data_IF_725554921231
#
_entry.id   IF_725554921231
#
_cell.length_a   1.000
_cell.length_b   1.000
_cell.length_c   1.000
_cell.angle_alpha   90.00
_cell.angle_beta   90.00
_cell.angle_gamma   90.00
#
_symmetry.space_group_name_H-M   'P 1'
#
loop_
_entity.id
_entity.type
_entity.pdbx_description
1 polymer ?
#
# COMPACT_ATOMS: atom_id res chain seq x y z
N UNK A 1 17.84 8.07 -83.26
CA UNK A 1 16.46 6.75 -82.12
C UNK A 1 17.22 6.45 -80.44
N UNK A 2 16.70 7.28 -79.93
CA UNK A 2 17.16 7.07 -78.16
C UNK A 2 16.40 6.46 -77.23
N UNK A 3 16.82 5.07 -77.02
CA UNK A 3 15.92 4.28 -76.00
C UNK A 3 15.97 4.89 -74.44
N UNK A 4 15.23 5.57 -74.31
CA UNK A 4 14.99 6.08 -72.37
C UNK A 4 14.74 4.44 -71.63
N UNK A 5 15.64 4.30 -70.96
CA UNK A 5 15.73 3.27 -70.22
C UNK A 5 14.74 3.95 -68.45
N UNK A 6 13.95 3.33 -68.52
CA UNK A 6 12.68 3.52 -67.55
C UNK A 6 13.31 2.44 -65.98
N UNK A 7 14.07 3.36 -64.95
CA UNK A 7 14.64 2.83 -63.83
C UNK A 7 13.34 2.49 -63.25
N UNK A 8 12.40 1.08 -62.68
CA UNK A 8 11.91 0.92 -61.63
C UNK A 8 12.22 1.13 -59.91
N UNK A 9 12.06 1.65 -59.31
CA UNK A 9 12.52 1.43 -58.00
C UNK A 9 11.83 0.94 -57.03
N UNK A 10 11.73 0.04 -56.65
CA UNK A 10 11.09 -0.56 -55.89
C UNK A 10 11.12 -0.34 -54.34
N UNK A 11 9.87 0.19 -54.09
CA UNK A 11 9.64 1.00 -52.59
C UNK A 11 9.47 -0.62 -51.38
N UNK A 12 10.36 -1.25 -50.43
CA UNK A 12 10.23 -1.84 -49.69
C UNK A 12 9.60 -1.09 -48.58
N UNK A 13 8.97 -1.36 -47.94
CA UNK A 13 7.83 -0.87 -47.10
C UNK A 13 8.29 -2.34 -46.05
N UNK A 14 9.29 -2.07 -45.31
CA UNK A 14 9.33 -2.89 -43.61
C UNK A 14 8.64 -2.58 -43.29
N UNK A 15 7.98 -3.66 -42.55
CA UNK A 15 6.62 -3.82 -41.51
C UNK A 15 7.23 -4.25 -40.61
N UNK A 16 8.12 -3.02 -39.41
CA UNK A 16 8.09 -3.30 -38.19
C UNK A 16 6.98 -3.75 -37.00
N UNK A 17 7.24 -4.46 -37.06
CA UNK A 17 6.12 -5.37 -35.80
C UNK A 17 6.11 -5.17 -34.37
N UNK A 18 5.88 -4.07 -34.36
CA UNK A 18 6.04 -3.98 -32.64
C UNK A 18 5.66 -4.87 -31.79
N UNK A 19 6.28 -6.04 -31.08
CA UNK A 19 5.87 -6.64 -30.32
C UNK A 19 5.62 -5.63 -28.81
N UNK A 20 4.37 -5.17 -28.44
CA UNK A 20 3.83 -5.33 -27.28
C UNK A 20 3.68 -6.19 -26.41
N UNK A 21 5.09 -6.49 -26.12
CA UNK A 21 4.99 -7.61 -25.29
C UNK A 21 4.56 -7.09 -23.83
N UNK A 22 3.01 -7.85 -23.69
CA UNK A 22 2.45 -7.17 -22.43
C UNK A 22 3.27 -8.23 -20.83
N UNK A 23 3.80 -7.05 -20.95
CA UNK A 23 4.39 -6.81 -19.03
C UNK A 23 3.10 -7.83 -18.44
N UNK A 24 3.34 -9.13 -18.54
CA UNK A 24 2.94 -9.66 -17.06
C UNK A 24 3.22 -9.31 -16.06
N UNK A 25 2.68 -8.22 -15.77
CA UNK A 25 2.40 -7.65 -14.05
C UNK A 25 2.74 -8.89 -12.99
N UNK A 26 4.02 -9.02 -12.67
CA UNK A 26 4.25 -9.90 -11.50
C UNK A 26 3.71 -9.63 -10.12
N UNK A 27 2.47 -10.15 -9.73
CA UNK A 27 1.53 -10.37 -8.36
C UNK A 27 2.81 -10.02 -7.58
N UNK A 28 2.45 -9.03 -6.73
CA UNK A 28 3.03 -8.07 -5.65
C UNK A 28 2.77 -8.42 -4.25
N UNK A 29 3.10 -8.24 -2.97
CA UNK A 29 2.64 -8.21 -1.56
C UNK A 29 1.19 -6.95 -1.77
N UNK A 30 1.25 -5.97 -2.48
CA UNK A 30 -0.23 -5.25 -2.61
C UNK A 30 -1.36 -5.80 -3.33
N UNK A 31 -1.18 -6.90 -3.92
CA UNK A 31 -2.04 -7.62 -4.52
C UNK A 31 -3.28 -8.90 -3.25
N UNK A 32 -2.03 -9.00 -2.25
CA UNK A 32 -2.39 -9.55 -1.62
C UNK A 32 -3.11 -8.52 -0.15
N UNK A 33 -2.85 -7.21 -0.02
CA UNK A 33 -3.54 -6.13 0.56
C UNK A 33 -5.11 -6.12 0.39
N UNK A 34 -5.30 -6.35 -1.11
CA UNK A 34 -6.53 -6.26 -1.80
C UNK A 34 -7.40 -6.96 -1.62
N UNK A 35 -7.14 -7.88 -0.69
CA UNK A 35 -8.30 -8.97 -0.02
C UNK A 35 -8.89 -8.60 1.03
N UNK A 36 -8.16 -7.35 1.99
CA UNK A 36 -8.92 -6.60 3.06
C UNK A 36 -10.13 -6.06 2.91
N UNK A 37 -10.03 -5.36 1.65
CA UNK A 37 -11.34 -4.69 1.05
C UNK A 37 -12.47 -5.09 2.13
N UNK A 38 -13.25 -4.15 2.62
CA UNK A 38 -15.00 -4.33 3.25
C UNK A 38 -14.58 -3.44 4.81
N UNK A 39 -14.79 -4.02 5.58
CA UNK A 39 -15.20 -3.57 7.06
C UNK A 39 -14.80 -4.88 8.11
N UNK A 40 -14.49 -3.93 9.18
CA UNK A 40 -13.77 -4.92 10.45
C UNK A 40 -13.86 -4.26 11.37
N UNK A 41 -14.74 -5.15 12.86
CA UNK A 41 -14.34 -4.81 13.93
C UNK A 41 -13.15 -4.78 14.35
N UNK A 42 -12.83 -3.47 14.99
CA UNK A 42 -11.31 -3.67 15.60
C UNK A 42 -11.90 -3.78 17.38
N UNK A 43 -10.60 -4.26 17.16
CA UNK A 43 -9.85 -4.65 18.95
C UNK A 43 -8.72 -4.25 19.56
N UNK A 44 -8.56 -3.64 20.39
CA UNK A 44 -6.98 -3.74 20.93
C UNK A 44 -7.22 -3.68 22.63
N UNK A 45 -6.04 -3.69 23.63
CA UNK A 45 -5.77 -3.47 24.56
C UNK A 45 -6.65 -2.22 25.46
N UNK A 46 -7.23 -2.15 26.39
CA UNK A 46 -7.37 -0.80 26.66
C UNK A 46 -8.22 0.10 26.20
N UNK A 47 -8.85 -0.03 24.56
CA UNK A 47 -9.55 0.43 23.61
C UNK A 47 -10.68 0.45 23.91
N UNK A 48 -11.51 1.25 23.48
CA UNK A 48 -13.72 0.73 22.77
C UNK A 48 -13.04 0.66 21.69
N UNK A 49 -14.35 -0.89 21.23
CA UNK A 49 -14.36 -1.39 19.90
C UNK A 49 -14.56 -0.27 19.04
N UNK A 50 -13.98 -0.21 17.98
CA UNK A 50 -14.06 0.68 16.44
C UNK A 50 -14.43 -0.17 15.26
N UNK A 51 -14.59 0.87 14.09
CA UNK A 51 -14.91 0.01 13.19
C UNK A 51 -13.58 0.56 12.22
N UNK A 52 -12.87 -0.12 11.40
CA UNK A 52 -12.31 0.15 10.23
C UNK A 52 -12.70 0.04 9.10
N UNK A 53 -12.40 0.68 7.65
CA UNK A 53 -13.02 0.13 6.66
C UNK A 53 -11.68 0.62 5.43
N UNK A 54 -11.42 -0.67 4.53
CA UNK A 54 -10.64 -1.10 3.60
C UNK A 54 -11.76 -0.23 2.52
N UNK A 55 -10.66 0.14 1.29
CA UNK A 55 -11.81 0.16 -0.27
C UNK A 55 -10.66 0.06 -1.24
N UNK A 56 -10.56 0.12 -2.12
CA UNK A 56 -9.68 0.56 -3.32
C UNK A 56 -9.92 1.88 -3.76
N UNK A 57 -8.46 3.12 -4.40
CA UNK A 57 -9.39 3.77 -4.60
C UNK A 57 -7.70 4.25 -6.01
N UNK A 58 -8.42 5.55 -6.40
CA UNK A 58 -7.12 5.64 -7.64
C UNK A 58 -7.34 4.71 -8.47
N UNK A 59 -8.12 4.25 -8.97
CA UNK A 59 -8.11 3.27 -10.17
C UNK A 59 -7.99 1.87 -9.72
N UNK A 60 -7.96 1.22 -8.15
CA UNK A 60 -7.56 0.03 -7.61
C UNK A 60 -6.29 0.05 -7.83
N UNK A 61 -5.26 1.44 -7.73
CA UNK A 61 -3.72 1.14 -7.75
C UNK A 61 -2.87 1.92 -6.10
N UNK A 62 -4.53 1.95 -5.14
CA UNK A 62 -4.41 2.29 -4.14
C UNK A 62 -4.89 1.71 -2.95
N UNK A 63 -4.64 1.56 -1.52
CA UNK A 63 -6.00 0.79 -1.15
C UNK A 63 -5.74 1.58 0.42
N UNK A 64 -7.24 2.24 0.74
CA UNK A 64 -7.28 3.07 1.57
C UNK A 64 -7.67 2.76 2.63
N UNK A 65 -6.85 2.59 3.67
CA UNK A 65 -7.89 2.25 5.35
C UNK A 65 -7.90 3.47 6.08
N UNK A 66 -9.44 3.25 6.64
CA UNK A 66 -10.13 4.58 7.84
C UNK A 66 -10.35 3.77 8.90
N UNK A 67 -9.25 4.49 9.86
CA UNK A 67 -9.71 4.00 11.55
C UNK A 67 -11.01 5.48 11.55
N UNK A 68 -12.41 4.85 12.02
CA UNK A 68 -12.71 5.95 12.59
C UNK A 68 -12.83 5.74 14.22
N UNK A 69 -12.48 6.63 15.09
CA UNK A 69 -12.86 6.52 17.03
C UNK A 69 -13.85 7.47 16.89
N UNK A 70 -14.19 6.98 18.14
CA UNK A 70 -15.77 8.11 18.80
C UNK A 70 -15.34 9.63 18.91
N UNK A 71 -14.55 10.09 18.66
CA UNK A 71 -13.87 11.21 18.91
C UNK A 71 -14.01 12.15 17.38
N UNK A 72 -14.39 11.72 16.66
CA UNK A 72 -14.29 12.32 15.21
C UNK A 72 -12.83 12.56 14.33
N UNK A 73 -12.18 11.85 15.03
CA UNK A 73 -10.54 11.70 14.59
C UNK A 73 -10.48 10.77 14.06
N UNK A 74 -10.82 11.06 12.49
CA UNK A 74 -10.72 10.10 11.61
C UNK A 74 -8.73 9.88 11.22
N UNK A 75 -8.26 8.77 11.35
CA UNK A 75 -7.17 8.53 10.74
C UNK A 75 -7.14 7.65 9.36
N UNK A 76 -6.20 8.04 8.28
CA UNK A 76 -6.00 7.22 6.98
C UNK A 76 -4.75 6.44 6.66
N UNK A 77 -4.76 5.66 6.20
CA UNK A 77 -3.39 5.28 5.38
C UNK A 77 -3.58 4.61 4.59
N UNK A 78 -2.96 4.71 3.43
CA UNK A 78 -2.81 4.62 2.43
C UNK A 78 -1.92 3.64 2.05
N UNK A 79 -2.06 2.78 1.36
CA UNK A 79 -0.75 1.62 0.75
C UNK A 79 -1.16 1.42 -0.65
N UNK A 80 0.12 1.58 -1.19
CA UNK A 80 0.23 1.42 -2.97
C UNK A 80 1.56 0.31 -3.40
N UNK A 81 1.52 -0.35 -4.65
CA UNK A 81 3.00 -0.80 -5.05
C UNK A 81 3.75 -0.07 -5.05
N UNK A 82 5.16 -0.39 -4.56
CA UNK A 82 6.39 -0.06 -5.49
C UNK A 82 7.20 -0.91 -5.41
N UNK A 83 7.29 -1.45 -7.24
CA UNK A 83 8.00 -2.35 -7.42
C UNK A 83 7.49 -3.77 -6.96
N UNK A 84 8.37 -4.38 -5.88
CA UNK A 84 8.58 -5.75 -5.39
C UNK A 84 7.94 -5.33 -3.77
N UNK A 85 8.12 -4.14 -3.38
CA UNK A 85 7.72 -3.53 -1.94
C UNK A 85 6.06 -3.18 -1.76
N UNK A 86 5.96 -2.92 -0.69
CA UNK A 86 4.45 -1.66 -0.51
C UNK A 86 5.14 -0.82 0.14
N UNK A 87 4.45 0.50 -0.57
CA UNK A 87 4.43 1.76 0.34
C UNK A 87 3.05 1.77 1.07
N UNK A 88 3.23 2.32 2.22
CA UNK A 88 2.31 3.49 2.85
C UNK A 88 2.84 4.66 3.60
N UNK A 89 1.64 5.53 3.14
CA UNK A 89 1.64 7.16 4.20
C UNK A 89 0.28 6.83 5.06
N UNK A 90 0.46 7.20 6.64
CA UNK A 90 -0.23 7.16 7.80
C UNK A 90 -0.77 8.41 7.89
N UNK A 91 -1.84 8.91 7.78
CA UNK A 91 -2.30 9.95 8.18
C UNK A 91 -2.71 10.28 9.67
N UNK A 92 -1.89 10.77 10.29
CA UNK A 92 -2.01 10.01 11.76
C UNK A 92 -2.85 11.67 12.59
N UNK A 93 -3.77 11.47 13.68
CA UNK A 93 -4.26 12.29 14.19
C UNK A 93 -3.86 13.30 15.24
N UNK A 94 -2.39 12.90 14.88
CA UNK A 94 -1.61 14.14 16.02
C UNK A 94 -0.99 15.18 14.87
N UNK A 95 -1.20 14.79 14.12
CA UNK A 95 -0.85 16.01 12.55
C UNK A 95 0.52 15.64 11.61
N UNK A 96 1.34 14.41 12.48
CA UNK A 96 2.22 14.26 11.26
C UNK A 96 1.60 13.02 10.00
N UNK A 97 2.62 12.96 8.90
CA UNK A 97 2.58 11.72 8.11
C UNK A 97 3.43 10.74 8.05
N UNK A 98 3.85 9.78 8.75
CA UNK A 98 4.66 8.78 8.06
C UNK A 98 4.46 8.20 7.09
N UNK A 99 6.12 7.92 6.00
CA UNK A 99 5.94 7.36 5.61
C UNK A 99 6.62 6.10 5.56
N UNK A 100 6.28 4.76 5.42
CA UNK A 100 6.76 3.37 5.62
C UNK A 100 6.41 2.76 4.52
N UNK A 101 7.81 1.69 4.19
CA UNK A 101 7.85 0.57 3.43
C UNK A 101 8.11 -0.26 4.33
N UNK A 102 7.73 -1.58 3.25
CA UNK A 102 8.04 -2.96 3.81
C UNK A 102 9.45 -3.35 2.97
N UNK A 103 10.18 -4.50 3.02
CA UNK A 103 10.86 -5.22 2.28
C UNK A 103 10.57 -6.06 1.04
N UNK A 104 11.44 -6.51 -0.35
CA UNK A 104 10.82 -7.24 -0.98
C UNK A 104 9.50 -8.21 -0.53
N UNK A 105 7.82 -8.12 -1.08
CA UNK A 105 7.02 -8.87 -0.63
C UNK A 105 6.46 -9.59 -1.62
N UNK A 106 6.05 -10.89 -1.51
CA UNK A 106 5.27 -11.32 -2.67
C UNK A 106 3.87 -11.83 -2.64
N UNK A 107 2.81 -11.75 -3.86
CA UNK A 107 1.69 -12.10 -3.60
C UNK A 107 0.65 -13.31 -2.22
N UNK A 108 1.81 -14.43 -2.11
CA UNK A 108 1.69 -15.25 -1.37
C UNK A 108 2.32 -14.35 0.44
N UNK A 109 2.51 -13.33 0.57
CA UNK A 109 2.77 -13.26 1.68
C UNK A 109 1.39 -12.82 2.63
N UNK A 110 1.87 -13.42 4.22
CA UNK A 110 0.63 -13.04 5.08
C UNK A 110 1.10 -12.23 6.24
N UNK A 111 2.05 -11.71 6.09
CA UNK A 111 2.83 -10.87 7.08
C UNK A 111 3.67 -9.51 6.32
N UNK A 112 3.42 -8.40 6.57
CA UNK A 112 3.81 -7.05 5.83
C UNK A 112 4.63 -6.24 7.21
N UNK A 113 5.79 -6.35 6.99
CA UNK A 113 6.62 -5.40 8.29
C UNK A 113 7.07 -4.40 7.49
N UNK A 114 6.73 -3.08 8.19
CA UNK A 114 6.62 -2.00 6.96
C UNK A 114 7.73 -1.39 8.07
N UNK A 115 8.62 -0.35 7.87
CA UNK A 115 9.89 0.27 8.30
C UNK A 115 9.78 1.46 8.40
N UNK A 116 9.75 2.63 9.04
CA UNK A 116 9.82 3.83 8.74
C UNK A 116 10.95 4.40 7.70
N UNK A 117 10.82 5.44 6.90
CA UNK A 117 11.28 6.17 5.92
C UNK A 117 11.76 7.50 6.31
N UNK A 118 10.03 7.97 6.27
CA UNK A 118 10.45 9.66 6.92
C UNK A 118 8.79 9.97 7.03
N UNK A 119 8.96 11.17 7.69
CA UNK A 119 7.92 12.07 8.08
C UNK A 119 7.56 13.30 7.58
N UNK A 120 6.09 14.23 6.98
CA UNK A 120 6.25 15.02 7.34
C UNK A 120 5.44 15.58 8.33
N UNK A 121 5.38 17.24 8.24
CA UNK A 121 5.25 17.22 10.14
C UNK A 121 5.59 16.74 11.20
N UNK A 122 7.06 16.61 10.69
CA UNK A 122 7.77 16.44 12.27
C UNK A 122 8.80 18.10 12.37
N UNK A 123 8.55 17.96 13.18
CA UNK A 123 9.57 19.46 13.45
C UNK A 123 10.83 19.06 14.01
N UNK A 124 11.03 17.68 14.85
CA UNK A 124 12.32 17.05 14.78
C UNK A 124 12.29 15.75 15.05
N UNK A 125 13.33 14.57 14.83
CA UNK A 125 13.63 13.06 14.51
C UNK A 125 12.74 13.14 16.10
N UNK A 126 12.70 13.36 17.29
CA UNK A 126 12.04 12.71 18.26
C UNK A 126 11.02 13.10 18.51
N UNK A 127 10.31 13.84 17.79
CA UNK A 127 8.71 14.03 17.53
C UNK A 127 8.24 12.68 17.99
N UNK A 128 6.52 12.71 18.43
CA UNK A 128 6.22 11.37 18.85
C UNK A 128 5.70 11.07 17.10
N UNK A 129 5.61 9.91 16.89
CA UNK A 129 5.38 9.25 15.40
C UNK A 129 4.89 8.05 15.48
N UNK A 130 4.54 7.16 14.22
CA UNK A 130 4.29 6.09 14.03
C UNK A 130 5.14 5.74 13.24
N UNK A 131 6.49 4.68 13.63
CA UNK A 131 7.86 4.03 13.45
C UNK A 131 7.66 2.97 12.36
N UNK A 132 6.63 2.58 12.72
CA UNK A 132 6.67 0.90 12.32
C UNK A 132 5.31 0.24 12.60
N UNK A 133 4.67 -0.50 11.66
CA UNK A 133 3.65 -1.54 11.93
C UNK A 133 3.72 -2.88 10.59
N UNK A 134 3.37 -3.72 11.45
CA UNK A 134 3.41 -5.33 11.00
C UNK A 134 2.19 -5.80 10.99
N UNK A 135 1.57 -5.63 9.64
CA UNK A 135 0.17 -6.32 9.20
C UNK A 135 0.31 -7.71 9.24
N UNK A 136 -0.50 -8.73 9.71
CA UNK A 136 -0.39 -9.79 9.26
C UNK A 136 -1.67 -10.24 9.31
N UNK A 137 -1.82 -11.24 8.24
CA UNK A 137 -3.30 -11.45 8.13
C UNK A 137 -3.47 -13.30 8.28
N UNK A 138 -3.74 -13.68 9.02
CA UNK A 138 -4.44 -14.58 9.72
C UNK A 138 -5.02 -15.79 8.99
N UNK A 139 -6.38 -15.34 8.46
CA UNK A 139 -6.95 -15.90 7.35
C UNK A 139 -8.06 -15.01 6.65
N UNK A 140 -8.92 -15.63 5.71
CA UNK A 140 -9.74 -14.63 5.31
C UNK A 140 -10.83 -13.64 6.41
N UNK A 141 -10.89 -13.61 7.49
CA UNK A 141 -11.91 -13.12 8.39
C UNK A 141 -10.75 -12.70 9.37
N UNK A 142 -9.81 -12.57 9.68
CA UNK A 142 -9.04 -11.90 10.58
C UNK A 142 -7.38 -11.62 10.18
N UNK A 143 -6.91 -10.84 10.73
CA UNK A 143 -5.49 -9.97 10.78
C UNK A 143 -5.31 -9.36 11.71
N UNK A 144 -4.32 -8.59 12.19
CA UNK A 144 -3.91 -7.50 13.48
C UNK A 144 -3.21 -6.95 12.15
N UNK A 145 -2.92 -5.88 13.42
CA UNK A 145 -1.71 -4.82 12.60
C UNK A 145 -1.10 -4.40 14.43
N UNK A 146 0.28 -4.64 14.37
CA UNK A 146 0.89 -4.20 15.43
C UNK A 146 1.62 -2.82 15.28
N UNK A 147 1.30 -1.58 15.98
CA UNK A 147 1.58 0.12 15.26
C UNK A 147 3.04 -0.14 16.18
N UNK A 148 3.91 0.40 15.74
CA UNK A 148 4.78 0.74 16.97
C UNK A 148 5.17 2.62 16.97
N UNK A 149 4.58 3.13 18.00
CA UNK A 149 5.22 4.63 18.08
C UNK A 149 6.40 4.55 18.65
N UNK A 150 7.13 6.28 18.05
CA UNK A 150 8.32 6.43 18.45
C UNK A 150 7.92 7.67 19.24
N UNK A 151 8.89 7.84 20.38
CA UNK A 151 8.41 9.03 20.96
C UNK A 151 9.85 9.58 21.90
N UNK A 152 10.93 10.57 21.98
CA UNK A 152 11.75 11.05 22.71
C UNK A 152 13.02 9.32 23.28
N UNK A 153 13.33 8.55 21.87
CA UNK A 153 13.80 7.68 21.80
C UNK A 153 13.53 6.46 22.45
N UNK A 154 11.55 6.51 22.92
CA UNK A 154 11.33 5.33 23.14
C UNK A 154 10.32 4.54 22.25
N UNK A 155 9.91 3.55 21.94
CA UNK A 155 8.86 2.80 21.02
C UNK A 155 8.21 2.25 22.34
N UNK A 156 6.82 2.50 22.10
CA UNK A 156 5.89 1.68 22.46
C UNK A 156 4.91 0.89 21.12
N UNK A 157 4.44 -0.02 21.26
CA UNK A 157 3.82 -1.38 20.39
C UNK A 157 2.86 -1.31 20.83
N UNK A 158 1.36 -1.02 19.88
CA UNK A 158 -0.01 -1.89 20.32
C UNK A 158 -0.15 -2.47 19.27
N UNK A 159 -1.01 -3.72 19.51
CA UNK A 159 -0.93 -4.59 18.73
C UNK A 159 -3.05 -4.02 18.26
N UNK A 160 -3.80 -3.75 17.30
CA UNK A 160 -5.23 -3.88 16.87
C UNK A 160 -5.43 -5.65 16.09
N UNK A 161 -6.49 -6.12 16.48
CA UNK A 161 -7.17 -7.25 16.27
C UNK A 161 -8.80 -7.09 15.09
N UNK A 162 -8.54 -7.25 14.08
CA UNK A 162 -9.49 -7.16 13.39
C UNK A 162 -10.30 -8.64 13.01
N UNK A 163 -11.56 -8.30 13.09
CA UNK A 163 -12.74 -9.38 12.63
C UNK A 163 -13.74 -8.84 11.40
N UNK A 164 -13.71 -9.68 10.68
CA UNK A 164 -14.39 -8.97 9.63
C UNK A 164 -15.83 -9.13 9.49
N UNK A 165 -16.67 -7.79 9.36
CA UNK A 165 -18.01 -7.50 9.05
C UNK A 165 -18.67 -8.19 8.34
N UNK A 166 -19.78 -9.14 9.01
CA UNK A 166 -20.46 -9.89 8.65
C UNK A 166 -21.74 -8.85 8.06
N UNK A 167 -22.44 -8.82 6.33
CA UNK A 167 -23.58 -7.98 6.53
C UNK A 167 -24.55 -8.26 6.14
#
# INVERSE_FOLDING_TARGET
>A
MTFAKLAMAILVVGLFAANAGSETKTANGFDRLKTLVGQWDVTAPDAKPFVSSFRLVSNDTALEETFQNEKDRQMVTLYTADGDRVALTHYCSIGNQPHLETPAVNSGANEFPFAFVSATNLASAGDMHMHQVTLKIEDADHFTETWTMHMNGKEQALTFHFTRKKV
#
